data_IF_760984038064
#
_entry.id   IF_760984038064
#
_cell.length_a   1.000
_cell.length_b   1.000
_cell.length_c   1.000
_cell.angle_alpha   90.00
_cell.angle_beta   90.00
_cell.angle_gamma   90.00
#
_symmetry.space_group_name_H-M   'P 1'
#
loop_
_entity.id
_entity.type
_entity.pdbx_description
1 polymer ?
#
# COMPACT_ATOMS: atom_id res chain seq x y z
N UNK A 1 -4.05 31.25 13.53
CA UNK A 1 -3.32 30.97 12.60
C UNK A 1 -2.52 29.52 13.18
N UNK A 2 -2.60 28.67 13.22
CA UNK A 2 -2.13 27.03 13.76
C UNK A 2 -1.62 26.65 12.27
N UNK A 3 -0.04 27.25 12.35
CA UNK A 3 1.11 27.23 10.67
C UNK A 3 0.86 25.53 11.33
N UNK A 4 0.57 24.65 10.08
CA UNK A 4 1.24 22.96 9.74
C UNK A 4 2.02 23.29 9.88
N UNK A 5 3.32 22.72 10.51
CA UNK A 5 4.58 22.36 10.54
C UNK A 5 4.16 21.38 9.45
N UNK A 6 5.21 21.66 8.34
CA UNK A 6 5.47 19.79 7.55
C UNK A 6 5.87 19.31 8.60
N UNK A 7 5.33 17.93 8.79
CA UNK A 7 5.43 16.60 10.13
C UNK A 7 6.97 16.22 9.34
N UNK A 8 7.77 16.13 10.30
CA UNK A 8 9.14 15.65 9.78
C UNK A 8 8.90 14.56 8.52
N UNK A 9 9.71 14.94 7.91
CA UNK A 9 10.49 13.90 7.06
C UNK A 9 10.75 12.83 7.50
N UNK A 10 10.55 11.47 7.61
CA UNK A 10 11.09 10.19 8.23
C UNK A 10 12.88 10.77 8.23
N UNK A 11 13.19 11.29 9.15
CA UNK A 11 14.82 11.78 9.32
C UNK A 11 15.52 10.72 10.04
N UNK A 12 16.64 10.53 8.95
CA UNK A 12 17.70 9.91 9.09
C UNK A 12 17.32 9.05 10.06
N UNK A 13 16.99 7.84 10.00
CA UNK A 13 16.93 6.64 10.73
C UNK A 13 18.23 6.04 10.85
N UNK A 14 19.14 5.71 12.05
CA UNK A 14 19.91 4.86 12.12
C UNK A 14 20.56 3.54 11.55
N UNK A 15 19.45 2.74 10.73
CA UNK A 15 19.55 1.97 9.86
C UNK A 15 19.52 2.05 8.70
N UNK A 16 21.23 1.79 8.01
CA UNK A 16 21.60 1.78 6.91
C UNK A 16 21.19 0.66 6.37
N UNK A 17 21.22 0.53 4.85
CA UNK A 17 20.73 -0.40 4.02
C UNK A 17 21.56 -1.63 4.10
N UNK A 18 23.05 -1.40 4.27
CA UNK A 18 23.13 -2.43 4.47
C UNK A 18 23.15 -3.27 5.74
N UNK A 19 22.67 -2.70 6.81
CA UNK A 19 22.80 -3.52 8.37
C UNK A 19 21.22 -3.82 7.97
N UNK A 20 20.32 -3.10 7.18
CA UNK A 20 19.15 -3.65 7.30
C UNK A 20 19.10 -5.57 6.35
N UNK A 21 20.24 -5.42 5.25
CA UNK A 21 20.68 -6.54 4.80
C UNK A 21 21.53 -7.74 5.62
N UNK A 22 22.09 -7.13 6.23
CA UNK A 22 23.06 -8.04 7.37
C UNK A 22 22.10 -9.04 8.10
N UNK A 23 20.55 -8.04 8.83
CA UNK A 23 20.03 -8.72 10.32
C UNK A 23 18.95 -9.48 9.79
N UNK A 24 18.60 -9.03 7.86
CA UNK A 24 17.29 -9.72 7.63
C UNK A 24 17.68 -9.86 5.99
N UNK A 25 16.86 -10.87 5.85
CA UNK A 25 16.78 -11.29 4.61
C UNK A 25 15.24 -11.30 3.98
N UNK A 26 14.72 -10.47 2.80
CA UNK A 26 13.14 -10.08 2.64
C UNK A 26 13.25 -10.91 1.16
N UNK A 27 12.07 -11.86 0.99
CA UNK A 27 11.51 -12.41 0.15
C UNK A 27 10.66 -11.74 -0.57
N UNK A 28 10.30 -10.99 -1.95
CA UNK A 28 9.78 -9.86 -2.37
C UNK A 28 8.51 -10.67 -2.62
N UNK A 29 8.52 -12.10 -3.59
CA UNK A 29 7.27 -12.64 -4.00
C UNK A 29 6.64 -12.91 -2.71
N UNK A 30 6.99 -12.96 -1.36
CA UNK A 30 6.11 -13.18 -0.55
C UNK A 30 5.54 -12.06 0.62
N UNK A 31 6.43 -10.93 0.46
CA UNK A 31 6.55 -10.20 1.63
C UNK A 31 7.25 -10.39 2.55
N UNK A 32 7.54 -11.47 3.13
CA UNK A 32 8.49 -12.15 4.37
C UNK A 32 9.46 -11.50 4.25
N UNK A 33 10.04 -11.37 5.85
CA UNK A 33 11.04 -10.59 6.51
C UNK A 33 11.70 -12.24 7.08
N UNK A 34 12.79 -12.68 7.10
CA UNK A 34 13.70 -13.75 7.88
C UNK A 34 14.71 -13.62 8.53
N UNK A 35 15.09 -14.05 9.50
CA UNK A 35 16.01 -13.30 10.58
C UNK A 35 17.44 -14.24 9.71
N UNK A 36 18.67 -13.37 9.33
CA UNK A 36 20.15 -13.18 8.99
C UNK A 36 21.07 -13.93 10.49
N UNK A 37 20.77 -13.45 11.71
CA UNK A 37 21.29 -13.78 12.34
C UNK A 37 20.89 -14.38 13.75
N UNK A 38 21.78 -14.21 14.30
CA UNK A 38 21.35 -15.63 15.81
C UNK A 38 21.51 -14.69 17.05
N UNK A 39 20.47 -14.47 17.35
CA UNK A 39 20.47 -13.70 19.34
C UNK A 39 19.50 -14.08 19.74
N UNK A 40 19.22 -13.44 20.96
CA UNK A 40 17.87 -14.24 22.56
C UNK A 40 16.80 -14.31 21.73
N UNK A 41 16.40 -13.34 20.61
CA UNK A 41 14.83 -12.75 20.28
C UNK A 41 15.04 -13.36 18.53
N UNK A 42 16.19 -13.56 17.77
CA UNK A 42 16.05 -14.21 16.41
C UNK A 42 16.90 -15.23 16.28
N UNK A 43 16.67 -16.19 15.01
CA UNK A 43 16.77 -17.00 15.12
C UNK A 43 17.12 -17.65 13.52
N UNK A 44 18.15 -17.49 12.77
CA UNK A 44 17.93 -17.41 11.18
C UNK A 44 17.00 -18.30 10.38
N UNK A 45 16.68 -18.25 9.50
CA UNK A 45 15.45 -18.08 8.99
C UNK A 45 13.98 -17.91 9.71
N UNK A 46 14.00 -18.01 10.30
CA UNK A 46 12.96 -17.66 11.54
C UNK A 46 12.25 -16.44 10.37
N UNK A 47 11.06 -16.67 10.55
CA UNK A 47 9.91 -15.11 10.07
C UNK A 47 10.40 -13.86 11.40
N UNK A 48 10.93 -12.77 10.77
CA UNK A 48 10.99 -11.41 11.36
C UNK A 48 9.46 -10.90 11.94
N UNK A 49 9.42 -10.20 12.58
CA UNK A 49 8.37 -8.79 13.23
C UNK A 49 6.71 -9.77 13.13
N UNK A 50 6.31 -9.13 14.39
CA UNK A 50 4.85 -9.04 14.23
C UNK A 50 3.55 -8.26 13.94
N UNK A 51 2.22 -8.91 14.35
CA UNK A 51 1.82 -7.73 14.53
C UNK A 51 1.55 -6.04 14.56
N UNK A 52 1.17 -5.14 14.19
CA UNK A 52 1.29 -4.33 14.62
C UNK A 52 -0.40 -3.53 14.73
N UNK A 53 -0.90 -2.53 14.99
CA UNK A 53 -2.00 -2.08 15.08
C UNK A 53 -2.65 -1.30 14.00
N UNK A 54 -4.15 -1.84 13.58
CA UNK A 54 -4.55 -1.60 12.12
C UNK A 54 -4.33 -2.49 10.85
N UNK A 55 -3.73 -3.56 11.53
CA UNK A 55 -3.91 -4.46 10.47
C UNK A 55 -2.09 -4.73 10.04
N UNK A 56 -1.16 -3.98 9.86
CA UNK A 56 0.00 -3.79 9.23
C UNK A 56 0.84 -5.05 10.29
N UNK A 57 2.34 -4.82 10.19
CA UNK A 57 3.33 -5.56 10.43
C UNK A 57 4.18 -4.96 10.45
N UNK A 58 5.53 -5.02 11.95
CA UNK A 58 6.33 -4.44 12.10
C UNK A 58 7.50 -5.53 12.70
N UNK A 59 8.77 -4.93 12.83
CA UNK A 59 9.93 -5.35 12.77
C UNK A 59 10.91 -4.46 13.84
N UNK A 60 11.30 -5.00 15.20
CA UNK A 60 12.18 -4.11 16.20
C UNK A 60 13.37 -4.32 15.35
N UNK A 61 14.15 -3.37 15.53
CA UNK A 61 15.75 -3.60 14.29
C UNK A 61 16.89 -2.62 15.72
N UNK A 62 17.28 -2.71 16.42
CA UNK A 62 18.64 -1.84 16.73
C UNK A 62 17.69 -0.45 17.36
N UNK A 63 16.58 -1.35 18.60
CA UNK A 63 16.11 -0.24 19.39
C UNK A 63 14.88 0.40 19.27
N UNK A 64 14.61 0.34 18.17
CA UNK A 64 13.41 1.24 16.63
C UNK A 64 12.71 -0.05 16.33
N UNK A 65 11.59 0.55 16.63
CA UNK A 65 10.10 -0.37 15.44
C UNK A 65 9.91 0.53 14.15
N UNK A 66 10.27 -0.71 12.77
CA UNK A 66 9.75 -0.34 11.37
C UNK A 66 8.53 -0.96 11.17
N UNK A 67 7.64 -0.23 10.66
CA UNK A 67 6.76 -0.84 9.67
C UNK A 67 7.42 -2.14 8.34
N UNK A 68 6.91 -3.06 8.11
CA UNK A 68 7.63 -4.09 7.10
C UNK A 68 7.45 -3.35 5.78
N UNK A 69 6.00 -3.01 5.30
CA UNK A 69 6.32 -2.17 4.02
C UNK A 69 7.40 -1.10 3.63
N UNK A 70 7.44 -0.40 4.91
CA UNK A 70 8.55 0.67 4.58
C UNK A 70 9.84 -0.10 4.47
N UNK A 71 10.29 -1.09 5.46
CA UNK A 71 11.63 -1.63 5.02
C UNK A 71 11.67 -2.61 3.95
N UNK A 72 10.28 -2.88 3.40
CA UNK A 72 10.38 -3.76 1.73
C UNK A 72 11.00 -2.79 1.31
N UNK A 73 10.11 -1.42 0.92
CA UNK A 73 10.72 -0.56 -0.06
C UNK A 73 12.20 -0.48 0.22
N UNK A 74 12.81 0.32 1.48
CA UNK A 74 13.87 0.37 1.90
C UNK A 74 14.64 -1.21 1.08
N UNK A 75 14.73 -1.67 1.66
CA UNK A 75 15.17 -2.80 1.24
C UNK A 75 15.50 -3.16 -0.68
N UNK A 76 14.17 -2.73 -1.29
CA UNK A 76 14.47 -2.73 -2.31
C UNK A 76 14.81 -1.84 -3.31
N UNK A 77 15.08 -0.18 -2.46
CA UNK A 77 15.57 0.86 -3.25
C UNK A 77 16.97 0.85 -3.09
N UNK A 78 17.24 0.99 -1.94
CA UNK A 78 18.55 1.29 -1.09
C UNK A 78 17.63 2.70 -0.60
N UNK A 79 17.13 3.03 -0.82
CA UNK A 79 16.30 4.56 -0.22
C UNK A 79 15.11 4.27 0.48
N UNK A 80 15.16 5.44 1.51
CA UNK A 80 13.85 5.57 2.51
C UNK A 80 12.59 6.31 1.51
N UNK A 81 11.25 5.96 1.48
CA UNK A 81 10.28 6.46 1.08
C UNK A 81 10.39 8.10 1.27
N UNK A 82 9.89 8.61 0.11
CA UNK A 82 9.85 10.04 0.14
C UNK A 82 7.85 10.45 0.53
N UNK A 83 7.53 9.43 -0.16
CA UNK A 83 5.94 9.38 -0.09
C UNK A 83 5.31 7.97 0.83
N UNK A 84 4.40 8.18 1.48
CA UNK A 84 3.62 6.88 1.88
C UNK A 84 3.64 5.82 0.78
N UNK A 85 4.03 4.52 1.13
CA UNK A 85 3.62 3.43 0.78
C UNK A 85 2.06 2.51 1.20
N UNK A 86 1.84 2.75 -0.26
CA UNK A 86 0.04 1.88 -0.34
C UNK A 86 0.12 0.57 -0.34
N UNK A 87 -0.42 -0.33 0.11
CA UNK A 87 -1.00 -1.36 -0.30
C UNK A 87 -1.92 -1.63 -1.70
N UNK A 88 -1.63 -2.18 -2.89
CA UNK A 88 -2.63 -2.27 -4.18
C UNK A 88 -3.79 -3.08 -3.80
N UNK A 89 -3.54 -4.21 -2.83
CA UNK A 89 -4.76 -5.11 -2.36
C UNK A 89 -5.42 -4.49 -1.50
N UNK A 90 -5.26 -3.69 -0.62
CA UNK A 90 -5.66 -3.04 0.77
C UNK A 90 -5.42 -4.29 1.97
N UNK A 91 -4.69 -5.51 1.85
CA UNK A 91 -3.97 -5.90 2.81
C UNK A 91 -2.82 -5.63 3.40
N UNK A 92 -3.28 -4.66 4.71
CA UNK A 92 -1.55 -4.32 5.27
C UNK A 92 -0.69 -5.27 5.33
N UNK A 93 -0.97 -6.69 5.72
CA UNK A 93 -0.18 -7.57 6.04
C UNK A 93 0.59 -8.51 4.41
N UNK A 94 -0.03 -7.78 3.88
CA UNK A 94 0.52 -8.37 2.59
C UNK A 94 1.78 -7.30 2.09
N UNK A 95 3.19 -7.33 2.13
CA UNK A 95 4.09 -6.88 1.89
C UNK A 95 4.84 -7.36 0.76
N UNK A 96 4.30 -8.41 0.06
CA UNK A 96 5.21 -8.72 -1.17
C UNK A 96 5.50 -7.78 -2.19
N UNK A 97 6.42 -7.35 -2.85
CA UNK A 97 6.89 -6.57 -3.50
C UNK A 97 6.09 -5.87 -4.44
N UNK A 98 5.26 -6.57 -5.55
CA UNK A 98 4.36 -5.94 -6.39
C UNK A 98 3.10 -5.26 -5.79
N UNK A 99 2.65 -5.88 -4.60
CA UNK A 99 1.59 -5.26 -3.98
C UNK A 99 2.03 -4.36 -3.34
N UNK A 100 3.29 -3.19 -3.61
CA UNK A 100 3.52 -1.75 -2.72
C UNK A 100 4.29 -0.70 -4.10
N UNK A 101 3.29 -0.07 -3.93
CA UNK A 101 3.31 1.22 -4.95
C UNK A 101 4.00 2.83 -3.96
N UNK A 102 4.57 3.42 -3.80
CA UNK A 102 4.35 5.02 -3.30
C UNK A 102 3.49 5.58 -4.15
N UNK A 103 3.01 6.43 -2.84
CA UNK A 103 1.18 6.96 -2.59
C UNK A 103 1.58 8.25 -2.24
N UNK A 104 1.43 9.65 -3.06
CA UNK A 104 1.03 10.28 -2.41
C UNK A 104 0.01 10.87 -1.38
N UNK A 105 -0.18 11.26 -0.49
CA UNK A 105 -1.33 11.02 0.95
C UNK A 105 -2.95 10.99 0.25
N UNK A 106 -3.02 11.82 -0.48
CA UNK A 106 -4.27 12.13 -1.63
C UNK A 106 -4.61 10.72 -2.17
N UNK A 107 -3.65 9.82 -2.91
CA UNK A 107 -3.65 8.77 -3.69
C UNK A 107 -4.26 7.75 -2.60
N UNK A 108 -3.23 7.94 -1.93
CA UNK A 108 -3.40 6.66 -0.53
C UNK A 108 -5.08 6.79 0.26
N UNK A 109 -5.37 8.20 0.48
CA UNK A 109 -6.96 7.98 0.96
C UNK A 109 -7.70 7.60 0.32
N UNK A 110 -7.60 7.81 -1.36
CA UNK A 110 -8.27 6.93 -2.47
C UNK A 110 -8.26 5.48 -2.36
N UNK A 111 -7.27 4.99 -1.57
CA UNK A 111 -7.06 3.30 -1.78
C UNK A 111 -7.71 2.75 -0.60
N UNK A 112 -8.35 3.68 0.22
CA UNK A 112 -8.64 3.15 1.90
C UNK A 112 -10.67 2.77 1.30
N UNK A 113 -10.72 1.99 1.68
CA UNK A 113 -11.97 0.69 2.18
C UNK A 113 -12.86 1.57 2.62
N UNK A 114 -14.49 1.58 2.01
CA UNK A 114 -15.68 2.06 2.55
C UNK A 114 -15.65 2.09 3.59
N UNK A 115 -16.02 3.87 4.21
CA UNK A 115 -16.46 4.02 5.87
C UNK A 115 -17.44 3.06 5.88
N UNK A 116 -17.61 3.07 7.56
CA UNK A 116 -18.64 2.26 7.98
C UNK A 116 -19.99 3.06 8.00
N UNK A 117 -19.84 4.39 8.21
CA UNK A 117 -21.16 4.88 8.09
C UNK A 117 -21.76 5.22 6.66
N UNK A 118 -21.26 4.65 5.38
CA UNK A 118 -21.55 4.71 4.23
C UNK A 118 -22.81 3.45 4.35
N UNK A 119 -23.61 3.82 4.27
CA UNK A 119 -25.57 2.99 3.89
C UNK A 119 -25.49 2.76 2.67
N UNK A 120 -25.03 3.52 1.55
CA UNK A 120 -25.10 2.89 -0.27
C UNK A 120 -24.02 1.74 -0.30
N UNK A 121 -23.44 1.31 0.10
CA UNK A 121 -22.27 0.44 0.17
C UNK A 121 -21.61 0.46 -0.65
N UNK A 122 -21.30 1.99 -1.29
CA UNK A 122 -20.76 2.07 -2.90
C UNK A 122 -19.83 3.47 -2.02
N UNK A 123 -18.72 3.43 -1.93
CA UNK A 123 -17.37 4.62 -1.83
C UNK A 123 -18.33 5.41 -2.59
N UNK A 124 -18.53 6.83 -2.24
CA UNK A 124 -18.19 7.93 -2.99
C UNK A 124 -19.84 8.34 -3.41
N UNK A 125 -20.92 7.43 -3.16
CA UNK A 125 -21.72 7.30 -3.37
C UNK A 125 -23.44 7.74 -2.32
N UNK A 126 -23.68 8.34 -2.17
CA UNK A 126 -24.38 9.16 -0.75
C UNK A 126 -25.83 9.28 -1.03
N UNK A 127 -26.78 8.52 -0.38
CA UNK A 127 -28.89 8.47 -0.27
C UNK A 127 -28.59 10.30 -0.46
N UNK A 128 -29.00 11.07 -1.01
CA UNK A 128 -29.74 12.11 -0.81
C UNK A 128 -31.64 12.44 -1.16
N UNK A 129 -31.82 12.61 -0.16
CA UNK A 129 -33.34 12.20 -0.36
C UNK A 129 -33.82 11.48 -1.43
N UNK A 130 -34.48 10.75 -2.36
CA UNK A 130 -34.79 9.88 -3.37
C UNK A 130 -33.66 9.57 -4.22
N UNK A 131 -32.64 9.85 -4.16
CA UNK A 131 -32.05 9.79 -5.35
C UNK A 131 -30.06 9.67 -4.45
N UNK A 132 -29.52 9.24 -5.30
CA UNK A 132 -27.95 8.79 -4.70
C UNK A 132 -27.27 9.66 -5.46
N UNK A 133 -26.34 10.76 -4.57
CA UNK A 133 -25.16 11.84 -4.85
C UNK A 133 -23.89 10.86 -5.40
N UNK A 134 -23.15 11.53 -6.41
CA UNK A 134 -22.02 10.75 -6.33
C UNK A 134 -20.71 11.57 -6.51
N UNK A 135 -19.83 11.88 -5.27
CA UNK A 135 -18.80 13.00 -5.33
C UNK A 135 -17.55 11.86 -5.34
N UNK A 136 -16.48 12.49 -5.94
CA UNK A 136 -15.32 11.95 -5.73
C UNK A 136 -14.14 13.28 -5.06
N UNK A 137 -13.52 13.38 -3.90
CA UNK A 137 -12.76 13.91 -3.68
C UNK A 137 -11.10 13.97 -4.42
N UNK A 138 -10.85 14.77 -4.87
CA UNK A 138 -9.32 15.35 -5.54
C UNK A 138 -8.38 16.24 -5.34
N UNK A 139 -7.54 15.98 -5.19
CA UNK A 139 -6.92 17.62 -5.09
C UNK A 139 -6.86 18.34 -4.05
N UNK A 140 -7.59 17.64 -3.04
CA UNK A 140 -8.15 18.82 -2.01
C UNK A 140 -9.58 19.44 -1.94
N UNK A 141 -9.83 19.01 -3.07
CA UNK A 141 -11.52 19.63 -3.39
C UNK A 141 -12.65 18.35 -3.48
N UNK A 142 -13.64 18.34 -3.38
CA UNK A 142 -14.90 17.42 -3.44
C UNK A 142 -15.46 17.66 -4.87
N UNK A 143 -15.29 16.77 -5.89
CA UNK A 143 -15.86 17.03 -7.48
C UNK A 143 -17.01 16.24 -7.23
N UNK A 144 -17.80 17.14 -7.73
CA UNK A 144 -19.85 16.34 -7.88
C UNK A 144 -20.04 16.00 -9.31
N UNK A 145 -20.43 14.29 -9.41
CA UNK A 145 -21.09 14.25 -10.76
C UNK A 145 -22.52 13.75 -10.64
N UNK A 146 -23.20 14.61 -9.67
CA UNK A 146 -24.92 14.73 -10.27
C UNK A 146 -25.42 13.55 -8.95
N UNK A 147 -27.18 13.68 -9.17
CA UNK A 147 -27.78 12.90 -8.32
C UNK A 147 -28.18 12.40 -9.35
N UNK A 148 -28.41 10.57 -8.87
CA UNK A 148 -29.15 9.33 -10.23
C UNK A 148 -30.27 8.85 -9.12
N UNK A 149 -31.34 8.79 -9.95
CA UNK A 149 -32.19 8.01 -9.48
C UNK A 149 -32.13 6.79 -8.87
N UNK A 150 -31.23 5.91 -9.11
CA UNK A 150 -30.75 4.28 -8.67
C UNK A 150 -29.48 4.43 -8.33
N UNK A 151 -29.38 3.23 -7.42
CA UNK A 151 -27.81 2.90 -7.11
C UNK A 151 -27.03 2.70 -7.86
N UNK A 152 -27.33 1.72 -8.90
CA UNK A 152 -26.81 1.07 -10.23
C UNK A 152 -26.24 2.53 -10.85
N UNK A 153 -26.93 3.47 -11.20
CA UNK A 153 -26.18 4.38 -12.28
C UNK A 153 -25.56 5.33 -11.53
N UNK A 154 -25.76 5.39 -10.10
CA UNK A 154 -24.74 6.03 -9.17
C UNK A 154 -23.34 5.52 -9.58
N UNK A 155 -23.65 3.95 -9.45
CA UNK A 155 -22.39 3.12 -9.01
C UNK A 155 -21.20 3.48 -10.00
N UNK A 156 -22.22 3.02 -11.23
CA UNK A 156 -21.64 3.27 -12.67
C UNK A 156 -20.59 4.33 -13.02
N UNK A 157 -21.42 5.57 -12.71
CA UNK A 157 -20.65 6.92 -12.32
C UNK A 157 -19.57 7.12 -12.28
N UNK A 158 -19.90 6.85 -10.74
CA UNK A 158 -19.20 6.53 -9.52
C UNK A 158 -17.19 5.64 -10.12
N UNK A 159 -17.61 4.84 -10.80
CA UNK A 159 -16.56 3.65 -11.05
C UNK A 159 -15.99 4.61 -12.88
N UNK A 160 -17.06 4.85 -13.25
CA UNK A 160 -16.17 5.82 -14.57
C UNK A 160 -15.53 7.02 -14.10
N UNK A 161 -15.92 7.58 -13.14
CA UNK A 161 -15.11 8.77 -12.45
C UNK A 161 -13.70 8.73 -11.73
N UNK A 162 -13.62 7.49 -11.33
CA UNK A 162 -12.67 6.78 -10.90
C UNK A 162 -11.36 6.46 -11.52
N UNK A 163 -12.02 5.61 -12.43
CA UNK A 163 -11.34 5.54 -13.93
C UNK A 163 -10.78 5.92 -14.17
N UNK A 164 -11.18 7.63 -14.32
CA UNK A 164 -11.03 8.39 -15.42
C UNK A 164 -9.85 9.37 -14.61
N UNK A 165 -10.03 9.82 -13.05
CA UNK A 165 -9.55 10.14 -12.64
C UNK A 165 -8.69 9.72 -11.51
N UNK A 166 -8.41 8.65 -10.91
CA UNK A 166 -7.30 7.93 -10.07
C UNK A 166 -6.80 6.90 -10.96
N UNK A 167 -6.98 6.51 -12.24
CA UNK A 167 -6.07 5.56 -12.79
C UNK A 167 -6.29 3.96 -11.77
N UNK A 168 -5.00 3.32 -11.65
CA UNK A 168 -4.94 2.67 -10.88
C UNK A 168 -4.92 3.06 -9.36
N UNK A 169 -4.95 4.10 -8.84
CA UNK A 169 -5.46 4.27 -6.80
C UNK A 169 -7.14 4.51 -7.20
N UNK A 170 -8.08 4.03 -8.70
CA UNK A 170 -9.57 3.32 -8.50
C UNK A 170 -10.00 1.95 -6.87
N UNK A 171 -10.53 2.67 -6.69
CA UNK A 171 -10.85 1.52 -5.54
C UNK A 171 -12.12 1.11 -6.24
N UNK A 172 -12.34 1.02 -7.09
CA UNK A 172 -13.57 0.18 -7.92
C UNK A 172 -12.89 -0.94 -8.65
N UNK A 173 -11.37 -0.72 -8.86
CA UNK A 173 -11.25 -1.75 -9.88
C UNK A 173 -10.52 -2.94 -8.79
N UNK A 174 -10.68 -2.77 -7.39
CA UNK A 174 -10.04 -3.49 -6.48
C UNK A 174 -10.32 -5.14 -6.63
N UNK A 175 -11.76 -5.19 -6.80
CA UNK A 175 -11.90 -7.19 -6.75
C UNK A 175 -11.62 -7.54 -8.19
N UNK A 176 -10.60 -7.10 -9.01
CA UNK A 176 -10.13 -7.73 -10.13
C UNK A 176 -8.07 -7.53 -9.74
N UNK A 177 -8.04 -7.01 -8.90
CA UNK A 177 -6.66 -7.82 -8.34
C UNK A 177 -6.64 -8.70 -7.88
N UNK A 178 -6.36 -9.93 -8.42
CA UNK A 178 -5.62 -11.17 -8.27
C UNK A 178 -4.43 -10.80 -7.89
N UNK A 179 -3.61 -11.36 -6.55
CA UNK A 179 -2.21 -11.09 -6.12
C UNK A 179 -1.53 -11.85 -7.79
N UNK A 180 -0.96 -11.19 -8.24
CA UNK A 180 -0.03 -11.82 -9.73
C UNK A 180 0.55 -13.09 -8.85
N UNK A 181 0.22 -13.85 -10.60
CA UNK A 181 1.03 -15.25 -10.11
C UNK A 181 3.04 -15.31 -10.70
N UNK A 182 3.50 -16.19 -10.61
CA UNK A 182 4.97 -15.97 -10.61
C UNK A 182 5.24 -15.62 -12.52
N UNK A 183 3.92 -16.23 -13.13
CA UNK A 183 3.70 -16.08 -14.53
C UNK A 183 3.65 -14.48 -14.83
N UNK A 184 2.91 -13.90 -14.10
CA UNK A 184 2.53 -12.28 -14.62
C UNK A 184 3.61 -11.23 -13.82
N UNK A 185 4.54 -12.15 -13.14
CA UNK A 185 6.12 -11.18 -12.75
C UNK A 185 6.79 -11.57 -13.43
N UNK A 186 7.16 -11.91 -14.36
CA UNK A 186 7.98 -12.75 -15.13
C UNK A 186 7.80 -12.05 -16.56
N UNK A 187 6.48 -11.62 -17.02
CA UNK A 187 6.34 -10.66 -18.06
C UNK A 187 6.42 -9.06 -17.90
N UNK A 188 6.68 -8.71 -16.66
CA UNK A 188 7.16 -7.10 -16.90
C UNK A 188 8.35 -6.75 -16.68
N UNK A 189 8.73 -5.89 -16.75
CA UNK A 189 10.37 -5.51 -16.98
C UNK A 189 10.88 -5.65 -15.36
N UNK A 190 10.04 -4.83 -14.65
CA UNK A 190 10.35 -5.01 -13.14
C UNK A 190 10.08 -6.60 -12.68
N UNK A 191 9.43 -6.73 -12.56
CA UNK A 191 9.54 -8.86 -12.40
C UNK A 191 10.65 -9.33 -13.06
N UNK A 192 11.23 -9.03 -14.44
CA UNK A 192 12.34 -9.68 -14.88
C UNK A 192 13.64 -9.07 -14.60
N UNK A 193 13.89 -7.41 -14.00
CA UNK A 193 14.48 -6.73 -13.17
C UNK A 193 14.87 -7.62 -11.69
N UNK A 194 13.74 -7.97 -11.30
CA UNK A 194 13.71 -8.33 -9.63
C UNK A 194 14.20 -9.91 -9.61
N UNK A 195 14.02 -10.75 -10.64
CA UNK A 195 14.47 -12.20 -11.28
C UNK A 195 15.83 -12.30 -10.86
N UNK A 196 16.22 -11.13 -12.26
CA UNK A 196 17.79 -11.19 -12.53
C UNK A 196 18.53 -10.64 -11.18
N UNK A 197 18.04 -9.59 -10.28
CA UNK A 197 18.73 -9.50 -9.29
C UNK A 197 18.86 -10.68 -8.00
N UNK A 198 17.72 -11.71 -7.89
CA UNK A 198 18.40 -12.72 -6.80
C UNK A 198 18.68 -13.64 -7.07
N UNK A 199 19.14 -13.98 -8.29
CA UNK A 199 19.84 -15.47 -9.16
C UNK A 199 18.59 -16.64 -8.82
N UNK A 200 18.15 -16.21 -10.10
CA UNK A 200 17.37 -17.82 -10.06
C UNK A 200 18.05 -18.92 -10.13
N UNK A 201 17.39 -19.64 -9.79
CA UNK A 201 18.29 -21.39 -9.65
C UNK A 201 19.10 -22.03 -10.21
N UNK A 202 20.23 -22.02 -10.14
CA UNK A 202 21.08 -22.96 -11.37
C UNK A 202 20.19 -24.11 -11.37
#
# INVERSE_FOLDING_TARGET
RIQDEPREKIKAQNLTHERLKELLHYEPLTGWFTWRVNSAVAKPGERAGGGHGHGYRSIGLDYKKYLEHILAWFYMTGEWPNDEIDHRNLDKSDNSWINLRPATRSQNNHNKGRSIRNRTGVHGVHKHGNKYRVRLFLNGAVKDFGSYKTIEEATQVRQDAERLYLGEFASSGKKLWSTPTLTDITHTDEGRALLASHGGPS
#
